data_IF_206277184918
#
_entry.id   IF_206277184918
#
_cell.length_a   1.000
_cell.length_b   1.000
_cell.length_c   1.000
_cell.angle_alpha   90.00
_cell.angle_beta   90.00
_cell.angle_gamma   90.00
#
_symmetry.space_group_name_H-M   'P 1'
#
loop_
_entity.id
_entity.type
_entity.pdbx_description
1 polymer ?
#
# COMPACT_ATOMS: atom_id res chain seq x y z
N UNK A 1 42.47 -46.10 0.24
CA UNK A 1 41.74 -46.90 -0.81
C UNK A 1 42.17 -45.82 -1.87
N UNK A 2 43.31 -45.50 -3.20
CA UNK A 2 43.44 -44.88 -3.62
C UNK A 2 43.25 -45.42 -5.16
N UNK A 3 42.37 -44.77 -5.92
CA UNK A 3 41.65 -44.96 -7.11
C UNK A 3 42.93 -44.60 -8.16
N UNK A 4 42.98 -45.12 -9.11
CA UNK A 4 44.01 -45.12 -10.06
C UNK A 4 43.46 -44.95 -11.41
N UNK A 5 43.16 -43.54 -12.05
CA UNK A 5 43.07 -43.41 -13.21
C UNK A 5 43.57 -43.56 -14.47
N UNK A 6 43.49 -44.80 -15.11
CA UNK A 6 44.32 -45.44 -16.13
C UNK A 6 43.92 -43.95 -18.01
N UNK A 7 45.36 -43.63 -18.05
CA UNK A 7 45.52 -42.89 -18.92
C UNK A 7 45.46 -43.51 -20.32
N UNK A 8 44.01 -43.02 -20.97
CA UNK A 8 44.13 -43.86 -22.51
C UNK A 8 44.31 -42.66 -23.90
N UNK A 9 45.35 -43.00 -24.38
CA UNK A 9 45.79 -42.00 -25.61
C UNK A 9 44.60 -42.48 -26.40
N UNK A 10 44.09 -41.62 -27.47
CA UNK A 10 42.95 -41.21 -27.99
C UNK A 10 44.02 -42.09 -29.83
N UNK A 11 43.95 -43.24 -29.64
CA UNK A 11 43.79 -43.08 -31.11
C UNK A 11 43.56 -42.40 -32.44
N UNK A 12 44.22 -41.71 -33.44
CA UNK A 12 44.24 -41.44 -34.63
C UNK A 12 43.22 -42.07 -35.94
N UNK A 13 41.95 -41.63 -35.81
CA UNK A 13 41.57 -41.80 -37.50
C UNK A 13 40.75 -40.58 -37.72
N UNK A 14 41.32 -40.40 -38.54
CA UNK A 14 41.11 -39.61 -39.92
C UNK A 14 39.74 -39.98 -40.66
N UNK A 15 38.75 -39.33 -40.66
CA UNK A 15 38.17 -38.98 -41.72
C UNK A 15 37.46 -37.60 -41.54
N UNK A 16 37.96 -36.73 -42.33
CA UNK A 16 37.13 -35.55 -42.37
C UNK A 16 35.73 -35.36 -43.69
N UNK A 17 34.93 -35.65 -42.92
CA UNK A 17 33.61 -35.26 -43.83
C UNK A 17 33.27 -33.61 -43.56
N UNK A 18 33.66 -32.77 -43.83
CA UNK A 18 33.62 -30.80 -43.47
C UNK A 18 32.54 -30.92 -43.20
N UNK A 19 31.71 -31.16 -43.79
CA UNK A 19 29.96 -30.80 -43.60
C UNK A 19 29.28 -30.76 -42.55
N UNK A 20 29.59 -32.15 -41.87
CA UNK A 20 29.02 -32.46 -40.87
C UNK A 20 29.58 -32.15 -39.53
N UNK A 21 30.31 -31.35 -39.22
CA UNK A 21 30.99 -30.85 -37.65
C UNK A 21 30.34 -29.14 -37.93
N UNK A 22 30.58 -28.92 -38.93
CA UNK A 22 30.07 -27.49 -39.17
C UNK A 22 28.36 -27.34 -38.06
N UNK A 23 27.79 -28.44 -38.54
CA UNK A 23 25.93 -28.11 -37.87
C UNK A 23 26.36 -28.45 -36.57
N UNK A 24 27.24 -29.05 -35.91
CA UNK A 24 27.29 -29.83 -34.43
C UNK A 24 27.68 -28.61 -33.84
N UNK A 25 28.40 -27.54 -34.06
CA UNK A 25 29.20 -26.42 -33.27
C UNK A 25 28.43 -24.96 -33.90
N UNK A 26 27.36 -25.53 -34.70
CA UNK A 26 25.98 -24.26 -34.90
C UNK A 26 25.30 -24.83 -34.08
N UNK A 27 24.87 -25.75 -33.83
CA UNK A 27 23.88 -26.59 -32.66
C UNK A 27 24.14 -25.60 -30.95
N UNK A 28 25.57 -26.07 -30.60
CA UNK A 28 26.01 -26.04 -29.20
C UNK A 28 26.30 -24.41 -29.10
N UNK A 29 26.33 -23.74 -30.00
CA UNK A 29 26.35 -22.31 -30.06
C UNK A 29 25.07 -21.07 -29.63
N UNK A 30 24.02 -22.22 -30.67
CA UNK A 30 22.80 -21.81 -29.88
C UNK A 30 22.08 -22.60 -28.57
N UNK A 31 22.25 -23.37 -28.28
CA UNK A 31 22.05 -24.39 -26.81
C UNK A 31 22.79 -23.24 -25.60
N UNK A 32 24.05 -23.14 -25.78
CA UNK A 32 24.76 -21.83 -24.96
C UNK A 32 24.47 -20.18 -24.93
N UNK A 33 23.83 -20.01 -25.97
CA UNK A 33 22.98 -18.53 -26.24
C UNK A 33 22.18 -18.62 -25.37
N UNK A 34 20.72 -19.78 -25.62
CA UNK A 34 19.61 -19.78 -25.10
C UNK A 34 19.92 -19.73 -23.44
N UNK A 35 20.55 -20.93 -22.99
CA UNK A 35 20.80 -20.85 -21.60
C UNK A 35 21.25 -19.54 -21.01
N UNK A 36 22.45 -18.62 -21.65
CA UNK A 36 22.04 -17.42 -21.19
C UNK A 36 21.45 -16.52 -20.77
N UNK A 37 20.54 -16.35 -21.69
CA UNK A 37 19.22 -15.52 -22.17
C UNK A 37 18.28 -16.25 -21.07
N UNK A 38 18.12 -17.65 -20.86
CA UNK A 38 17.04 -17.98 -19.78
C UNK A 38 17.86 -17.93 -18.26
N UNK A 39 19.17 -17.70 -18.04
CA UNK A 39 19.80 -17.29 -16.86
C UNK A 39 19.57 -15.66 -16.57
N UNK A 40 19.74 -14.92 -17.63
CA UNK A 40 19.66 -13.47 -17.19
C UNK A 40 18.19 -13.21 -17.27
N UNK A 41 16.91 -13.74 -18.10
CA UNK A 41 15.80 -13.54 -17.86
C UNK A 41 15.49 -13.79 -16.37
N UNK A 42 15.66 -15.19 -15.67
CA UNK A 42 15.34 -15.71 -14.52
C UNK A 42 15.75 -14.46 -13.26
N UNK A 43 17.56 -13.99 -13.31
CA UNK A 43 17.79 -13.53 -12.42
C UNK A 43 16.96 -11.91 -13.03
N UNK A 44 16.19 -11.39 -13.76
CA UNK A 44 15.55 -10.01 -14.16
C UNK A 44 13.92 -10.23 -13.51
N UNK A 45 13.38 -11.22 -13.63
CA UNK A 45 12.15 -12.00 -12.89
C UNK A 45 12.31 -11.97 -11.29
N UNK A 46 13.49 -12.58 -11.26
CA UNK A 46 13.84 -12.57 -9.20
C UNK A 46 14.04 -11.39 -9.18
N UNK A 47 14.80 -10.37 -9.16
CA UNK A 47 15.01 -8.72 -9.20
C UNK A 47 13.60 -7.75 -9.18
N UNK A 48 12.95 -8.34 -10.24
CA UNK A 48 11.65 -7.47 -10.00
C UNK A 48 10.79 -7.51 -8.83
N UNK A 49 10.74 -9.42 -8.66
CA UNK A 49 10.07 -9.80 -7.89
C UNK A 49 10.22 -9.31 -6.41
N UNK A 50 11.40 -9.64 -6.34
CA UNK A 50 11.95 -9.16 -4.42
C UNK A 50 11.89 -7.40 -4.53
N UNK A 51 11.76 -6.65 -5.44
CA UNK A 51 11.71 -5.62 -5.46
C UNK A 51 10.15 -4.84 -5.25
N UNK A 52 9.08 -5.46 -5.61
CA UNK A 52 7.84 -5.22 -5.54
C UNK A 52 7.49 -5.97 -4.30
N UNK A 53 8.03 -6.89 -3.64
CA UNK A 53 8.08 -7.72 -2.61
C UNK A 53 8.23 -6.28 -1.11
N UNK A 54 9.56 -5.77 -1.28
CA UNK A 54 10.46 -5.14 -0.34
C UNK A 54 9.36 -3.77 -0.50
N UNK A 55 9.19 -3.04 -1.78
CA UNK A 55 8.01 -2.15 -1.88
C UNK A 55 6.93 -2.36 -0.83
N UNK A 56 5.99 -3.22 -1.03
CA UNK A 56 4.83 -3.19 -0.09
C UNK A 56 5.23 -4.03 1.00
N UNK A 57 5.94 -4.17 1.43
CA UNK A 57 6.40 -4.41 3.23
C UNK A 57 6.73 -3.06 3.42
N UNK A 58 7.69 -2.22 2.86
CA UNK A 58 7.36 -0.97 3.37
C UNK A 58 6.70 0.21 3.46
N UNK A 59 5.62 -0.16 2.47
CA UNK A 59 4.11 1.04 2.35
C UNK A 59 3.46 -0.13 3.68
N UNK A 60 3.03 -0.89 3.22
CA UNK A 60 2.30 -1.77 4.84
C UNK A 60 3.50 -1.05 6.03
N UNK A 61 4.24 -1.02 6.35
CA UNK A 61 5.14 -0.86 7.79
C UNK A 61 4.87 0.64 7.74
N UNK A 62 4.74 1.60 6.89
CA UNK A 62 4.46 3.30 6.99
C UNK A 62 2.83 3.55 7.06
N UNK A 63 2.02 2.92 6.72
CA UNK A 63 0.49 2.41 7.03
C UNK A 63 0.58 2.46 8.42
N UNK A 64 1.17 1.21 9.28
CA UNK A 64 0.92 0.70 10.43
C UNK A 64 1.79 2.19 11.35
N UNK A 65 2.90 2.28 11.05
CA UNK A 65 3.59 3.56 11.92
C UNK A 65 2.85 4.70 12.06
N UNK A 66 1.91 5.37 10.84
CA UNK A 66 1.34 6.63 10.47
C UNK A 66 -0.73 6.02 11.41
N UNK A 67 -0.87 4.78 10.98
CA UNK A 67 -2.43 4.61 12.06
C UNK A 67 -2.69 5.45 13.03
N UNK A 68 -1.77 5.67 14.04
CA UNK A 68 -2.10 6.23 15.66
C UNK A 68 -2.37 8.11 15.07
N UNK A 69 -1.98 8.66 14.10
CA UNK A 69 -1.68 9.52 13.35
C UNK A 69 -3.53 9.45 12.64
N UNK A 70 -3.92 8.60 11.68
CA UNK A 70 -4.46 8.59 10.79
C UNK A 70 -5.85 8.30 12.04
N UNK A 71 -5.52 7.29 13.01
CA UNK A 71 -7.02 7.15 14.06
C UNK A 71 -7.15 8.85 14.59
N UNK A 72 -6.42 9.42 14.75
CA UNK A 72 -6.41 10.42 15.64
C UNK A 72 -7.39 11.68 14.96
N UNK A 73 -6.86 11.54 13.00
CA UNK A 73 -7.56 12.43 12.90
C UNK A 73 -8.76 12.44 12.49
N UNK A 74 -9.38 11.37 12.16
CA UNK A 74 -10.16 10.63 12.02
C UNK A 74 -11.35 11.29 12.92
N UNK A 75 -11.28 10.66 14.43
CA UNK A 75 -12.02 11.19 15.82
C UNK A 75 -11.79 12.19 15.80
N UNK A 76 -10.69 13.30 15.43
CA UNK A 76 -11.00 14.83 15.81
C UNK A 76 -11.68 14.80 14.74
N UNK A 77 -11.90 15.05 13.31
CA UNK A 77 -12.86 14.79 12.34
C UNK A 77 -14.52 14.44 12.97
N UNK A 78 -14.52 13.63 12.79
CA UNK A 78 -16.04 13.00 13.64
C UNK A 78 -16.60 13.98 14.87
N UNK A 79 -15.45 14.14 15.71
CA UNK A 79 -15.74 14.92 16.90
C UNK A 79 -16.24 16.74 16.34
N UNK A 80 -15.65 16.94 15.80
CA UNK A 80 -15.59 18.34 15.59
C UNK A 80 -16.49 18.37 14.54
N UNK A 81 -17.32 17.96 13.42
CA UNK A 81 -18.55 17.85 12.25
C UNK A 81 -19.57 17.39 13.82
N UNK A 82 -19.54 16.34 14.67
CA UNK A 82 -20.72 16.42 15.57
C UNK A 82 -21.26 17.33 16.50
N UNK A 83 -19.77 17.94 16.82
CA UNK A 83 -19.93 19.44 17.60
C UNK A 83 -20.34 20.26 17.02
N UNK A 84 -20.06 20.53 15.58
CA UNK A 84 -21.04 21.65 14.74
C UNK A 84 -22.09 21.39 14.75
N UNK A 85 -22.65 19.95 14.73
CA UNK A 85 -23.90 20.20 14.13
C UNK A 85 -24.65 20.12 15.88
N UNK A 86 -24.49 20.34 16.64
CA UNK A 86 -24.92 20.43 18.50
C UNK A 86 -25.13 19.07 19.07
N UNK A 87 -24.41 17.85 18.57
CA UNK A 87 -24.31 16.80 19.17
C UNK A 87 -23.54 16.41 20.71
N UNK A 88 -22.74 17.25 20.08
CA UNK A 88 -21.56 17.00 20.98
C UNK A 88 -21.50 18.36 22.44
N UNK A 89 -21.59 18.62 23.48
CA UNK A 89 -20.83 18.98 24.42
C UNK A 89 -20.00 19.90 24.51
N UNK A 90 -19.51 21.28 24.41
CA UNK A 90 -18.45 22.06 23.96
C UNK A 90 -17.59 21.83 25.02
N UNK A 91 -17.46 21.33 26.37
CA UNK A 91 -17.13 21.27 27.35
C UNK A 91 -15.74 20.42 27.50
N UNK A 92 -15.71 19.32 26.38
CA UNK A 92 -14.53 18.47 25.38
C UNK A 92 -13.68 18.90 25.23
N UNK A 93 -12.60 19.29 25.01
CA UNK A 93 -11.53 19.57 24.25
C UNK A 93 -11.64 18.82 23.00
N UNK A 94 -10.63 19.40 21.81
CA UNK A 94 -10.56 18.98 20.62
C UNK A 94 -9.29 17.85 21.35
N UNK A 95 -7.81 18.72 21.92
CA UNK A 95 -6.77 17.87 22.63
C UNK A 95 -7.36 16.34 23.11
N UNK A 96 -8.19 16.42 24.20
CA UNK A 96 -8.92 15.03 24.26
C UNK A 96 -9.34 13.68 23.39
N UNK A 97 -10.41 14.90 22.55
CA UNK A 97 -10.30 14.05 20.82
C UNK A 97 -9.25 13.12 20.11
N UNK A 98 -8.27 14.01 20.22
CA UNK A 98 -7.35 13.51 19.66
C UNK A 98 -6.45 12.95 20.60
N UNK A 99 -6.27 12.73 22.01
CA UNK A 99 -5.54 11.84 22.37
C UNK A 99 -6.41 10.38 22.43
N UNK A 100 -7.77 10.58 22.86
CA UNK A 100 -8.46 8.95 22.19
C UNK A 100 -8.61 8.57 20.95
N UNK A 101 -8.18 9.13 20.26
CA UNK A 101 -7.97 8.32 18.29
C UNK A 101 -6.50 8.24 18.52
N UNK A 102 -5.21 8.91 19.40
CA UNK A 102 -4.33 8.44 19.12
C UNK A 102 -3.68 7.19 20.26
N UNK A 103 -4.20 6.71 21.40
CA UNK A 103 -3.55 5.92 21.94
C UNK A 103 -4.89 4.58 21.62
N UNK A 104 -5.76 4.87 21.01
CA UNK A 104 -6.76 4.16 20.65
C UNK A 104 -5.93 3.60 19.18
N UNK A 105 -5.39 4.44 18.19
CA UNK A 105 -4.72 3.96 17.04
C UNK A 105 -3.24 3.00 17.79
N UNK A 106 -2.68 3.63 18.74
CA UNK A 106 -1.52 3.22 18.69
C UNK A 106 -1.54 1.28 19.08
N UNK A 107 -2.77 1.32 19.88
CA UNK A 107 -3.27 -0.25 20.82
C UNK A 107 -3.59 -1.12 19.22
N UNK A 108 -3.76 -0.86 18.56
CA UNK A 108 -4.36 -1.05 17.43
C UNK A 108 -3.38 -1.58 15.96
N UNK A 109 -2.59 -0.77 16.35
CA UNK A 109 -0.87 -0.86 15.55
C UNK A 109 -0.30 -1.77 16.11
N UNK A 110 0.00 -2.39 17.70
CA UNK A 110 0.67 -3.22 18.21
C UNK A 110 0.06 -4.60 17.14
N UNK A 111 -0.90 -5.11 17.25
CA UNK A 111 -1.39 -6.49 16.76
C UNK A 111 -1.21 -6.59 15.11
N UNK A 112 -1.52 -5.35 14.69
CA UNK A 112 -1.09 -5.08 13.55
C UNK A 112 -0.04 -5.21 13.00
N UNK A 113 1.06 -4.99 13.59
CA UNK A 113 2.22 -5.04 13.29
C UNK A 113 3.09 -5.98 13.57
N UNK A 114 2.34 -6.98 14.35
CA UNK A 114 2.84 -8.64 14.68
C UNK A 114 2.00 -9.42 13.46
N UNK A 115 0.80 -9.09 12.61
CA UNK A 115 0.50 -10.03 11.77
C UNK A 115 1.41 -9.66 10.88
N UNK A 116 1.72 -8.63 9.98
CA UNK A 116 2.91 -8.06 9.54
C UNK A 116 4.00 -8.95 9.48
N UNK A 117 4.47 -9.29 10.63
CA UNK A 117 5.86 -9.64 10.79
C UNK A 117 5.46 -11.51 10.52
N UNK A 118 4.68 -11.80 10.99
CA UNK A 118 3.87 -12.92 10.58
C UNK A 118 3.95 -13.65 9.11
N UNK A 119 2.89 -12.63 8.35
CA UNK A 119 2.12 -12.70 6.90
C UNK A 119 3.89 -12.65 5.97
N UNK A 120 4.92 -11.66 6.87
CA UNK A 120 5.70 -11.40 5.91
C UNK A 120 6.92 -12.67 5.73
N UNK A 121 6.63 -13.40 6.61
CA UNK A 121 7.18 -14.63 6.78
C UNK A 121 6.59 -15.48 5.55
N UNK A 122 5.26 -16.25 5.49
CA UNK A 122 4.68 -16.53 4.98
C UNK A 122 4.91 -16.68 3.20
N UNK A 123 4.93 -15.14 2.92
CA UNK A 123 4.99 -15.11 1.63
C UNK A 123 3.72 -15.37 0.56
N UNK A 124 2.01 -15.54 1.45
CA UNK A 124 1.16 -15.38 0.50
C UNK A 124 0.69 -13.86 1.04
N UNK A 125 0.92 -13.16 0.17
CA UNK A 125 -0.16 -12.24 -0.55
C UNK A 125 -0.36 -11.54 -2.18
N UNK A 126 -1.58 -12.17 -2.50
CA UNK A 126 -1.21 -11.58 -3.80
C UNK A 126 -2.33 -10.63 -3.74
N UNK A 127 -2.16 -9.33 -4.34
CA UNK A 127 -3.12 -8.19 -3.71
C UNK A 127 -4.28 -8.75 -5.09
N UNK A 128 -5.52 -8.96 -5.01
CA UNK A 128 -7.11 -9.04 -5.32
C UNK A 128 -7.00 -7.23 -5.81
N UNK A 129 -7.29 -7.42 -7.12
CA UNK A 129 -7.56 -6.61 -7.77
C UNK A 129 -9.09 -6.24 -8.16
N UNK A 130 -9.00 -4.57 -7.55
CA UNK A 130 -9.45 -3.19 -7.90
C UNK A 130 -10.72 -3.13 -7.73
N UNK A 131 -11.93 -4.18 -7.55
CA UNK A 131 -13.08 -4.15 -7.60
C UNK A 131 -13.65 -2.74 -6.88
N UNK A 132 -14.98 -2.47 -7.41
CA UNK A 132 -15.90 -1.23 -6.30
C UNK A 132 -16.23 -2.17 -4.96
N UNK A 133 -16.20 -3.59 -4.65
CA UNK A 133 -16.82 -3.85 -3.35
C UNK A 133 -15.71 -3.98 -3.01
N UNK A 134 -14.59 -4.17 -3.13
CA UNK A 134 -13.13 -3.84 -2.60
C UNK A 134 -13.19 -2.63 -1.79
N UNK A 135 -13.20 -1.90 -2.75
CA UNK A 135 -13.12 -0.85 -1.81
C UNK A 135 -14.49 0.05 -0.96
N UNK A 136 -15.31 -0.66 -1.18
CA UNK A 136 -16.49 0.12 -0.26
C UNK A 136 -16.19 -0.97 1.27
N UNK A 137 -15.62 -1.78 1.14
CA UNK A 137 -14.94 -3.26 1.81
C UNK A 137 -13.83 -2.82 2.95
N UNK A 138 -13.07 -1.95 2.21
CA UNK A 138 -12.02 -1.35 2.72
C UNK A 138 -12.37 -0.21 3.63
N UNK A 139 -13.21 0.13 3.15
CA UNK A 139 -13.90 1.54 4.05
C UNK A 139 -14.48 1.10 5.54
N UNK A 140 -15.29 0.01 5.13
CA UNK A 140 -16.24 -0.76 6.31
C UNK A 140 -15.10 -1.19 6.72
N UNK A 141 -13.88 -2.00 7.22
CA UNK A 141 -12.71 -1.66 7.67
C UNK A 141 -12.23 -0.81 8.17
N UNK A 142 -12.19 0.30 7.83
CA UNK A 142 -11.46 1.75 8.51
C UNK A 142 -12.45 2.11 9.10
N UNK A 143 -14.21 2.12 8.66
CA UNK A 143 -14.88 2.87 10.15
C UNK A 143 -14.96 1.63 11.33
N UNK A 144 -15.03 0.48 11.06
CA UNK A 144 -14.32 -0.80 11.82
C UNK A 144 -13.61 -0.19 13.06
N UNK A 145 -12.26 -0.57 12.78
CA UNK A 145 -10.81 -0.32 13.05
C UNK A 145 -11.02 0.97 13.63
N UNK A 146 -11.08 2.78 13.03
CA UNK A 146 -11.37 3.96 13.99
C UNK A 146 -12.57 3.81 15.00
N UNK A 147 -13.39 3.11 14.95
CA UNK A 147 -14.48 2.76 16.46
C UNK A 147 -14.28 1.87 17.10
N UNK A 148 -13.46 0.95 16.63
CA UNK A 148 -12.60 0.07 17.86
C UNK A 148 -11.85 1.03 18.78
N UNK A 149 -10.15 1.87 17.89
CA UNK A 149 -9.44 2.88 18.08
C UNK A 149 -10.57 3.49 19.40
N UNK A 150 -11.30 4.18 19.00
CA UNK A 150 -12.21 5.33 19.35
C UNK A 150 -12.56 4.71 21.26
N UNK A 151 -13.18 3.09 21.07
CA UNK A 151 -13.41 2.53 22.25
C UNK A 151 -12.21 2.30 22.77
N UNK A 152 -11.56 2.17 22.80
CA UNK A 152 -10.07 1.89 23.54
C UNK A 152 -9.73 2.94 23.95
N UNK A 153 -9.81 3.88 23.25
CA UNK A 153 -8.62 4.93 23.67
C UNK A 153 -9.80 5.92 24.73
N UNK A 154 -10.75 5.21 24.22
CA UNK A 154 -11.86 6.23 25.54
C UNK A 154 -12.19 5.82 26.33
N UNK A 155 -12.08 4.25 26.49
CA UNK A 155 -11.73 3.76 27.87
C UNK A 155 -10.85 4.15 28.53
N UNK A 156 -9.76 3.96 28.06
CA UNK A 156 -8.10 4.08 28.74
C UNK A 156 -7.92 6.03 29.63
N UNK A 157 -8.87 6.33 28.86
CA UNK A 157 -8.75 7.75 29.11
C UNK A 157 -9.97 8.70 29.96
N UNK A 158 -11.24 8.12 29.68
CA UNK A 158 -12.08 8.71 30.24
C UNK A 158 -12.91 7.49 31.23
N UNK A 159 -12.57 6.70 31.88
CA UNK A 159 -12.97 5.33 32.81
C UNK A 159 -14.76 5.01 32.50
N UNK A 160 -15.10 5.08 31.48
CA UNK A 160 -16.20 3.95 31.06
C UNK A 160 -17.54 4.28 31.00
N UNK A 161 -17.77 5.49 31.43
CA UNK A 161 -19.05 6.27 30.95
C UNK A 161 -19.67 5.31 29.76
N UNK A 162 -20.86 4.98 29.89
CA UNK A 162 -21.94 3.87 28.63
C UNK A 162 -22.02 5.17 27.17
N UNK A 163 -22.48 6.06 27.86
CA UNK A 163 -22.70 7.44 27.29
C UNK A 163 -21.88 7.71 25.97
N UNK A 164 -20.57 8.22 27.15
CA UNK A 164 -19.52 8.67 26.39
C UNK A 164 -18.75 7.68 25.41
N UNK A 165 -18.22 6.29 25.52
CA UNK A 165 -18.44 5.78 24.76
C UNK A 165 -19.19 5.21 23.33
N UNK A 166 -20.28 5.12 23.79
CA UNK A 166 -21.40 5.33 22.81
C UNK A 166 -21.08 6.24 21.58
N UNK A 167 -20.89 7.69 22.10
CA UNK A 167 -20.56 8.58 21.26
C UNK A 167 -18.91 8.67 20.97
N UNK A 168 -18.08 8.39 21.68
CA UNK A 168 -17.09 7.94 21.01
C UNK A 168 -16.86 7.01 19.47
N UNK A 169 -17.49 5.84 19.64
CA UNK A 169 -17.87 4.62 18.34
C UNK A 169 -18.19 4.95 17.54
N UNK A 170 -19.31 6.50 17.13
CA UNK A 170 -20.44 6.99 16.52
C UNK A 170 -19.19 7.74 16.03
N UNK A 171 -18.56 8.86 16.73
CA UNK A 171 -17.63 9.83 16.11
C UNK A 171 -16.22 9.09 15.23
N UNK A 172 -15.95 7.93 16.02
CA UNK A 172 -14.90 6.98 15.21
C UNK A 172 -15.10 6.66 13.97
N UNK A 173 -16.45 6.20 13.82
CA UNK A 173 -16.83 5.74 12.52
C UNK A 173 -17.63 6.59 11.53
N UNK A 174 -17.53 7.64 12.27
CA UNK A 174 -18.32 8.28 11.11
C UNK A 174 -16.78 9.60 10.39
N UNK A 175 -15.79 9.47 11.23
CA UNK A 175 -14.31 10.19 10.76
C UNK A 175 -13.66 9.92 9.55
N UNK A 176 -13.85 8.85 9.40
CA UNK A 176 -13.72 8.04 7.58
C UNK A 176 -14.37 8.56 6.84
N UNK A 177 -15.76 8.77 7.26
CA UNK A 177 -16.69 8.60 5.76
C UNK A 177 -16.56 10.67 5.85
N UNK A 178 -16.26 11.47 6.76
CA UNK A 178 -16.36 12.73 6.31
C UNK A 178 -14.63 13.10 6.00
N UNK A 179 -13.91 12.19 6.21
CA UNK A 179 -12.52 12.47 5.53
C UNK A 179 -12.79 12.62 4.28
N UNK A 180 -13.22 10.99 3.72
CA UNK A 180 -13.48 11.34 2.61
C UNK A 180 -14.28 11.75 1.67
N UNK A 181 -15.49 12.58 1.91
CA UNK A 181 -16.29 13.40 2.09
C UNK A 181 -15.55 15.14 1.08
N UNK A 182 -14.61 15.21 1.75
CA UNK A 182 -13.90 16.28 2.36
C UNK A 182 -12.55 15.96 1.51
N UNK A 183 -12.26 15.20 1.54
CA UNK A 183 -10.95 14.64 0.24
C UNK A 183 -11.73 15.04 -1.10
N UNK A 184 -12.64 13.99 -1.02
CA UNK A 184 -13.75 14.61 -2.64
C UNK A 184 -14.01 16.02 -3.24
N UNK A 185 -14.38 16.29 -1.82
CA UNK A 185 -14.82 18.26 -1.77
C UNK A 185 -13.48 18.84 -2.97
N UNK A 186 -12.46 18.47 -1.89
CA UNK A 186 -11.33 19.60 -2.34
C UNK A 186 -10.92 18.97 -3.39
N UNK A 187 -10.59 18.22 -3.85
CA UNK A 187 -10.25 17.25 -4.97
C UNK A 187 -11.37 18.00 -6.16
N UNK A 188 -12.28 18.15 -6.21
CA UNK A 188 -13.55 18.47 -7.07
C UNK A 188 -13.53 20.14 -6.92
N UNK A 189 -13.35 20.92 -6.10
CA UNK A 189 -12.78 22.12 -5.81
C UNK A 189 -11.24 22.42 -6.72
N UNK A 190 -10.06 21.61 -6.53
CA UNK A 190 -9.32 22.07 -7.31
C UNK A 190 -9.25 21.48 -8.88
N UNK A 191 -10.17 20.63 -9.30
CA UNK A 191 -10.49 20.46 -10.59
C UNK A 191 -11.28 21.51 -10.98
N UNK A 192 -12.21 21.70 -10.44
CA UNK A 192 -12.94 23.06 -11.02
C UNK A 192 -12.35 24.52 -11.07
N UNK A 193 -11.53 24.38 -10.25
CA UNK A 193 -10.89 25.65 -10.15
C UNK A 193 -9.87 25.73 -11.53
N UNK A 194 -9.25 24.87 -11.39
CA UNK A 194 -8.15 24.60 -12.96
C UNK A 194 -8.65 24.95 -14.32
N UNK A 195 -9.89 23.98 -14.31
CA UNK A 195 -10.99 24.41 -15.63
C UNK A 195 -11.81 25.97 -15.91
N UNK A 196 -12.09 26.56 -14.56
CA UNK A 196 -12.16 28.04 -15.03
C UNK A 196 -11.06 28.83 -15.20
N UNK A 197 -9.95 28.54 -14.60
CA UNK A 197 -8.60 29.29 -15.13
C UNK A 197 -8.43 29.09 -16.39
N UNK A 198 -8.16 27.96 -16.91
CA UNK A 198 -8.37 27.52 -18.05
C UNK A 198 -8.85 28.32 -19.12
N UNK A 199 -10.17 28.39 -18.85
CA UNK A 199 -11.13 29.23 -19.52
C UNK A 199 -10.62 30.72 -19.59
N UNK A 200 -10.60 31.25 -18.42
CA UNK A 200 -10.28 32.64 -18.26
C UNK A 200 -8.67 33.09 -18.97
N UNK A 201 -8.13 31.93 -19.24
CA UNK A 201 -6.69 32.30 -19.68
C UNK A 201 -6.67 32.04 -21.12
N UNK A 202 -7.87 31.34 -21.98
CA UNK A 202 -8.39 31.27 -23.33
C UNK A 202 -8.92 32.52 -23.97
N UNK A 203 -9.77 32.95 -23.07
CA UNK A 203 -10.74 34.45 -23.26
C UNK A 203 -9.87 35.33 -23.26
N UNK A 204 -8.49 35.92 -22.04
CA UNK A 204 -7.98 36.74 -21.98
C UNK A 204 -6.92 36.41 -23.29
N UNK A 205 -6.56 35.62 -23.64
CA UNK A 205 -5.05 35.65 -24.82
C UNK A 205 -6.43 35.83 -26.14
N UNK A 206 -7.65 35.27 -26.55
CA UNK A 206 -8.17 35.66 -27.61
C UNK A 206 -8.73 37.21 -27.74
N UNK A 207 -8.98 37.95 -26.26
CA UNK A 207 -8.95 39.38 -26.39
C UNK A 207 -7.89 40.29 -26.36
N UNK A 208 -6.75 39.39 -26.50
CA UNK A 208 -5.25 40.08 -26.45
C UNK A 208 -4.88 40.41 -28.18
N UNK A 209 -5.22 39.03 -29.21
CA UNK A 209 -5.21 38.98 -30.28
C UNK A 209 -5.92 39.82 -31.29
N UNK A 210 -6.75 40.21 -30.90
CA UNK A 210 -7.90 41.02 -31.72
C UNK A 210 -7.41 42.73 -31.23
N UNK A 211 -6.59 43.07 -30.60
CA UNK A 211 -5.99 44.36 -30.51
C UNK A 211 -4.81 44.44 -31.18
#
# INVERSE_FOLDING_TARGET
MSQCCTFVPPNSISDRSPVRTVKIFQADAQAYTFSQMEATLRRRFYSRNIMNILQYQTMALVEVAMSPAKYAFFHILGYTFFRAAGYIEPTTTLLTAAKVGCTGGTMLAIPFLVVLIVMADHHQYEPESGTVGQQLFVMVEEMLCSAIAAVVGGFMLRGGGRHDLLISVVVGAAGPVISLVLMFSLLGMAIGGAWILKEFRQDWFNRLIRI
#
